data_IF_069192242860
#
_entry.id   IF_069192242860
#
_cell.length_a   1.000
_cell.length_b   1.000
_cell.length_c   1.000
_cell.angle_alpha   90.00
_cell.angle_beta   90.00
_cell.angle_gamma   90.00
#
_symmetry.space_group_name_H-M   'P 1'
#
loop_
_entity.id
_entity.type
_entity.pdbx_description
1 polymer ?
#
# COMPACT_ATOMS: atom_id res chain seq x y z
N UNK A 1 -4.50 1.17 -19.39
CA UNK A 1 -5.09 2.03 -18.13
C UNK A 1 -5.55 3.87 -18.79
N UNK A 2 -6.14 3.50 -19.40
CA UNK A 2 -6.89 4.95 -19.81
C UNK A 2 -7.96 5.59 -18.98
N UNK A 3 -8.09 6.29 -17.95
CA UNK A 3 -8.62 6.71 -17.14
C UNK A 3 -8.82 6.15 -15.82
N UNK A 4 -7.64 6.07 -15.31
CA UNK A 4 -7.36 5.43 -13.34
C UNK A 4 -6.58 6.74 -13.06
N UNK A 5 -7.56 7.00 -11.59
CA UNK A 5 -7.47 8.08 -11.18
C UNK A 5 -7.46 7.91 -9.84
N UNK A 6 -7.48 8.22 -8.73
CA UNK A 6 -7.55 8.39 -7.23
C UNK A 6 -6.32 7.84 -6.80
N UNK A 7 -6.59 7.01 -5.81
CA UNK A 7 -5.83 6.19 -4.65
C UNK A 7 -5.74 4.92 -5.83
N UNK A 8 -6.35 4.30 -6.76
CA UNK A 8 -5.86 3.46 -7.61
C UNK A 8 -4.72 3.65 -8.88
N UNK A 9 -4.46 4.81 -9.03
CA UNK A 9 -4.19 5.35 -9.87
C UNK A 9 -3.10 5.34 -9.26
N UNK A 10 -2.72 6.22 -8.37
CA UNK A 10 -1.66 6.18 -7.54
C UNK A 10 -0.51 5.28 -7.21
N UNK A 11 -1.50 4.31 -6.40
CA UNK A 11 -0.82 2.28 -6.01
C UNK A 11 -0.53 2.09 -7.35
N UNK A 12 -0.79 2.14 -8.62
CA UNK A 12 -0.70 0.89 -9.38
C UNK A 12 0.43 1.97 -10.74
N UNK A 13 0.68 3.23 -10.68
CA UNK A 13 1.92 3.83 -10.56
C UNK A 13 3.17 3.53 -10.01
N UNK A 14 2.70 3.78 -8.65
CA UNK A 14 3.58 3.23 -7.58
C UNK A 14 4.28 1.89 -7.94
N UNK A 15 3.41 0.91 -7.99
CA UNK A 15 3.58 -0.57 -8.44
C UNK A 15 4.19 -0.61 -9.96
N UNK A 16 4.29 0.17 -10.72
CA UNK A 16 5.48 0.11 -11.93
C UNK A 16 6.50 1.14 -11.90
N UNK A 17 6.91 1.26 -10.71
CA UNK A 17 8.12 2.38 -10.37
C UNK A 17 8.25 3.64 -10.53
N UNK A 18 6.71 4.35 -10.93
CA UNK A 18 6.29 5.50 -11.16
C UNK A 18 6.33 6.04 -10.18
N UNK A 19 6.75 7.96 -9.75
CA UNK A 19 6.47 8.26 -8.45
C UNK A 19 4.91 8.61 -8.43
N UNK A 20 4.70 8.71 -7.67
CA UNK A 20 3.30 9.44 -7.34
C UNK A 20 3.20 10.11 -5.92
N UNK A 21 3.58 9.89 -4.93
CA UNK A 21 4.11 10.56 -3.73
C UNK A 21 5.26 11.21 -4.03
N UNK A 22 5.12 12.59 -3.10
CA UNK A 22 6.48 13.11 -2.69
C UNK A 22 7.24 12.58 -1.87
N UNK A 23 8.37 13.12 -2.05
CA UNK A 23 9.84 12.40 -1.40
C UNK A 23 9.69 13.19 0.36
N UNK A 24 9.20 14.09 0.29
CA UNK A 24 8.73 14.69 2.29
C UNK A 24 7.39 14.12 2.74
N UNK A 25 6.53 13.01 2.12
CA UNK A 25 5.61 12.50 2.68
C UNK A 25 5.28 11.65 3.37
N UNK A 26 6.53 11.19 3.64
CA UNK A 26 6.62 9.33 4.17
C UNK A 26 6.26 9.48 5.38
N UNK A 27 6.44 10.50 6.06
CA UNK A 27 5.57 10.78 7.86
C UNK A 27 4.53 11.19 7.99
N UNK A 28 3.81 11.45 6.80
CA UNK A 28 2.49 11.71 6.80
C UNK A 28 1.89 10.42 6.76
N UNK A 29 0.19 10.44 7.62
CA UNK A 29 -0.56 9.70 7.67
C UNK A 29 -1.34 8.85 6.26
N UNK A 30 -1.58 8.10 5.87
CA UNK A 30 -1.99 7.55 4.91
C UNK A 30 -2.82 7.74 4.70
N UNK A 31 -3.73 8.56 4.89
CA UNK A 31 -5.19 9.32 4.88
C UNK A 31 -5.93 8.46 3.36
N UNK A 32 -5.93 7.67 3.59
CA UNK A 32 -7.07 6.62 2.81
C UNK A 32 -8.02 6.03 3.25
N UNK A 33 -9.54 6.73 2.64
CA UNK A 33 -10.41 6.17 2.96
C UNK A 33 -10.93 4.78 2.75
N UNK A 34 -11.04 3.84 3.53
CA UNK A 34 -11.78 2.62 3.02
C UNK A 34 -13.32 2.74 2.17
N UNK A 35 -13.62 1.82 1.08
CA UNK A 35 -14.46 1.72 -0.12
C UNK A 35 -15.53 1.75 1.04
N UNK A 36 -15.49 0.33 1.24
CA UNK A 36 -16.59 -0.06 2.62
C UNK A 36 -17.40 1.09 2.90
N UNK A 37 -16.55 1.88 4.23
CA UNK A 37 -16.57 2.94 5.02
C UNK A 37 -17.56 4.38 3.64
N UNK A 38 -16.85 4.58 3.07
CA UNK A 38 -17.11 5.72 2.25
C UNK A 38 -18.71 5.17 1.19
N UNK A 39 -19.18 4.25 1.02
CA UNK A 39 -20.30 3.45 0.59
C UNK A 39 -21.42 3.42 1.14
N UNK A 40 -20.94 3.29 3.36
CA UNK A 40 -21.57 2.93 3.90
C UNK A 40 -22.21 4.56 4.60
N UNK A 41 -21.10 5.52 4.80
CA UNK A 41 -21.83 7.07 4.55
C UNK A 41 -22.50 7.76 3.57
N UNK A 42 -22.38 7.44 2.55
CA UNK A 42 -23.31 7.64 1.06
C UNK A 42 -24.75 7.08 1.37
N UNK A 43 -24.61 5.93 1.03
CA UNK A 43 -26.09 5.17 1.76
C UNK A 43 -26.78 5.96 3.06
N UNK A 44 -26.03 5.82 4.36
CA UNK A 44 -26.40 6.10 5.51
C UNK A 44 -27.09 7.67 5.34
N UNK A 45 -26.31 8.56 4.62
CA UNK A 45 -26.58 9.86 4.27
C UNK A 45 -27.84 10.09 4.08
N UNK A 46 -28.30 9.60 2.46
CA UNK A 46 -29.30 9.13 1.93
C UNK A 46 -30.87 8.88 2.73
N UNK A 47 -30.23 7.79 3.52
CA UNK A 47 -31.20 7.13 4.40
C UNK A 47 -31.69 7.80 5.50
N UNK A 48 -31.01 8.49 6.05
CA UNK A 48 -31.00 9.55 7.32
C UNK A 48 -31.30 11.30 6.99
N UNK A 49 -30.98 11.90 5.52
CA UNK A 49 -31.29 12.92 5.62
C UNK A 49 -32.96 13.22 5.66
N UNK A 50 -32.91 14.37 6.38
CA UNK A 50 -34.45 15.42 7.08
C UNK A 50 -34.05 16.69 5.73
N UNK A 51 -35.31 16.96 5.76
CA UNK A 51 -35.36 18.23 5.18
C UNK A 51 -34.83 19.21 6.01
N UNK A 52 -34.54 20.58 5.53
CA UNK A 52 -33.72 21.24 6.67
C UNK A 52 -34.69 22.12 7.47
N UNK A 53 -36.41 21.92 6.98
CA UNK A 53 -37.10 22.94 7.76
C UNK A 53 -37.12 24.40 6.76
N UNK A 54 -37.23 25.24 7.72
CA UNK A 54 -37.70 26.74 6.98
C UNK A 54 -36.36 27.24 7.85
N UNK A 55 -35.75 27.16 8.67
CA UNK A 55 -34.59 27.53 9.55
C UNK A 55 -33.49 26.70 9.44
N UNK A 56 -32.28 27.35 8.57
CA UNK A 56 -31.10 26.47 8.29
C UNK A 56 -29.85 27.63 8.02
N UNK A 57 -28.78 27.69 8.22
CA UNK A 57 -27.49 27.87 7.89
C UNK A 57 -27.06 27.90 6.45
N UNK A 58 -26.49 28.58 5.14
CA UNK A 58 -25.87 28.28 4.87
C UNK A 58 -24.20 28.13 4.99
N UNK A 59 -23.72 26.89 4.41
CA UNK A 59 -21.92 27.24 4.89
C UNK A 59 -20.96 28.02 4.61
N UNK A 60 -21.81 29.30 3.54
CA UNK A 60 -20.90 30.63 3.06
C UNK A 60 -21.86 31.75 3.59
N UNK A 61 -23.12 31.75 4.34
CA UNK A 61 -23.67 32.55 4.42
C UNK A 61 -22.66 33.80 5.62
N UNK A 62 -22.62 34.48 6.11
CA UNK A 62 -22.15 35.56 6.70
C UNK A 62 -23.71 35.27 7.91
N UNK A 63 -23.38 34.13 9.00
CA UNK A 63 -24.21 34.73 9.91
C UNK A 63 -24.97 36.06 10.08
N UNK A 64 -25.85 36.59 9.75
CA UNK A 64 -26.29 37.85 10.19
C UNK A 64 -26.32 37.99 11.93
N UNK A 65 -25.39 38.95 12.51
CA UNK A 65 -25.27 38.77 13.55
C UNK A 65 -26.99 39.31 14.28
N UNK A 66 -27.68 38.74 15.05
CA UNK A 66 -28.97 39.40 15.36
C UNK A 66 -28.61 40.53 16.35
N UNK A 67 -27.87 40.67 16.34
CA UNK A 67 -28.29 42.30 17.19
C UNK A 67 -27.78 43.04 15.88
N UNK A 68 -27.48 42.69 14.48
CA UNK A 68 -27.42 43.86 14.09
C UNK A 68 -28.65 43.98 12.96
N UNK A 69 -29.81 45.24 13.64
CA UNK A 69 -30.29 45.59 13.20
C UNK A 69 -30.34 46.48 12.35
N UNK A 70 -30.16 45.99 11.31
CA UNK A 70 -29.79 46.54 9.55
C UNK A 70 -30.28 45.77 8.41
N UNK A 71 -31.77 46.04 7.97
CA UNK A 71 -32.33 45.79 6.87
C UNK A 71 -31.86 46.49 5.67
N UNK A 72 -30.50 46.07 4.76
CA UNK A 72 -30.13 46.16 3.95
C UNK A 72 -29.40 44.96 3.08
N UNK A 73 -29.59 44.52 1.52
CA UNK A 73 -29.16 43.98 1.19
C UNK A 73 -28.12 45.03 -0.17
N UNK A 74 -26.73 44.18 0.53
CA UNK A 74 -25.80 45.54 -0.48
C UNK A 74 -25.64 44.67 -1.66
N UNK A 75 -26.37 45.81 -2.97
CA UNK A 75 -25.89 45.18 -3.64
C UNK A 75 -24.71 46.38 -4.54
N UNK A 76 -23.82 45.57 -4.28
CA UNK A 76 -22.23 45.93 -4.86
C UNK A 76 -21.25 44.97 -4.76
N UNK A 77 -20.29 44.37 -5.89
CA UNK A 77 -19.43 43.55 -6.12
C UNK A 77 -18.03 44.09 -5.95
N UNK A 78 -17.60 44.43 -4.80
CA UNK A 78 -16.13 44.52 -4.43
C UNK A 78 -15.58 44.86 -3.52
N UNK A 79 -13.87 44.08 -3.58
CA UNK A 79 -12.90 44.52 -2.47
C UNK A 79 -12.66 43.69 -1.54
N UNK A 80 -11.66 42.65 -1.47
CA UNK A 80 -11.23 41.95 -0.23
C UNK A 80 -11.64 41.84 0.93
N UNK A 81 -12.22 40.27 0.91
CA UNK A 81 -12.47 40.04 2.41
C UNK A 81 -10.97 39.19 2.90
N UNK A 82 -10.49 39.24 4.41
CA UNK A 82 -9.41 38.27 4.63
C UNK A 82 -10.30 36.91 4.49
N UNK A 83 -9.91 35.75 4.46
CA UNK A 83 -10.28 34.51 4.47
C UNK A 83 -9.88 34.78 6.36
N UNK A 84 -10.91 34.66 7.35
CA UNK A 84 -10.62 34.46 8.34
C UNK A 84 -11.31 33.15 9.07
N UNK A 85 -10.69 31.96 8.88
CA UNK A 85 -11.14 30.85 9.77
C UNK A 85 -10.82 31.05 11.14
N UNK A 86 -12.24 31.82 11.30
CA UNK A 86 -12.48 32.10 12.98
C UNK A 86 -13.74 31.01 13.29
N UNK A 87 -12.97 29.88 13.39
CA UNK A 87 -13.54 28.63 13.89
C UNK A 87 -12.75 28.11 15.44
N UNK A 88 -11.92 28.40 15.94
CA UNK A 88 -10.78 27.53 16.77
C UNK A 88 -11.16 28.09 18.34
N UNK A 89 -11.63 29.39 18.04
CA UNK A 89 -11.35 29.79 19.52
C UNK A 89 -12.04 30.06 20.67
N UNK A 90 -13.60 29.18 20.12
CA UNK A 90 -15.03 29.23 21.01
C UNK A 90 -14.62 28.25 22.30
N UNK A 91 -14.21 27.63 22.21
CA UNK A 91 -14.21 26.49 23.28
C UNK A 91 -13.51 26.52 24.65
N UNK A 92 -13.10 27.58 25.34
CA UNK A 92 -12.45 28.38 26.77
C UNK A 92 -13.39 29.20 27.28
N UNK A 93 -14.84 29.67 26.75
CA UNK A 93 -15.24 30.52 27.83
C UNK A 93 -17.12 29.92 27.70
N UNK A 94 -17.36 29.75 29.27
CA UNK A 94 -18.82 29.00 29.57
C UNK A 94 -19.69 30.03 29.19
N UNK A 95 -19.86 30.47 27.86
CA UNK A 95 -21.30 31.19 27.29
C UNK A 95 -22.57 29.81 27.03
N UNK A 96 -23.23 30.64 27.68
CA UNK A 96 -24.61 29.30 27.10
C UNK A 96 -24.46 29.02 25.63
N UNK A 97 -23.96 27.88 25.17
CA UNK A 97 -24.34 28.08 23.64
C UNK A 97 -25.60 28.39 22.84
N UNK A 98 -25.46 29.49 22.02
CA UNK A 98 -26.58 29.70 21.26
C UNK A 98 -26.81 29.08 20.13
N UNK A 99 -28.34 28.49 20.11
CA UNK A 99 -29.03 26.69 19.14
C UNK A 99 -27.96 27.34 17.55
N UNK A 100 -27.07 26.26 17.32
CA UNK A 100 -26.81 26.54 16.17
C UNK A 100 -27.83 25.92 15.00
N UNK A 101 -28.37 26.96 14.48
CA UNK A 101 -29.54 26.36 13.12
C UNK A 101 -28.56 25.36 12.48
N UNK A 102 -29.17 23.83 12.05
CA UNK A 102 -28.44 23.16 11.07
C UNK A 102 -28.44 23.45 10.26
N UNK A 103 -26.45 23.17 9.36
CA UNK A 103 -26.22 23.53 8.13
C UNK A 103 -26.94 22.89 6.90
N UNK A 104 -27.27 23.53 6.24
CA UNK A 104 -27.41 22.91 4.42
C UNK A 104 -27.12 23.82 3.73
N UNK A 105 -25.68 23.04 2.47
CA UNK A 105 -26.48 21.13 2.47
C UNK A 105 -25.82 21.20 3.41
N UNK A 106 -25.95 19.75 4.38
CA UNK A 106 -25.08 18.86 5.50
C UNK A 106 -24.03 18.62 4.97
N UNK A 107 -22.72 18.63 5.45
CA UNK A 107 -21.61 18.14 4.48
C UNK A 107 -21.20 16.82 5.81
N UNK A 108 -20.90 15.65 4.79
CA UNK A 108 -20.16 14.80 5.76
C UNK A 108 -18.68 14.87 4.96
N UNK A 109 -18.19 14.75 6.33
CA UNK A 109 -16.92 15.02 5.88
C UNK A 109 -16.25 13.67 6.27
N UNK A 110 -15.35 12.70 5.38
CA UNK A 110 -14.94 11.21 5.34
C UNK A 110 -13.51 11.42 5.24
N UNK A 111 -12.60 10.70 6.21
CA UNK A 111 -11.39 10.76 6.39
C UNK A 111 -10.96 9.39 7.40
N UNK A 112 -9.88 8.69 6.79
CA UNK A 112 -9.54 7.67 7.69
C UNK A 112 -8.69 8.16 9.13
N UNK A 113 -8.51 9.13 8.94
CA UNK A 113 -7.60 9.54 10.42
C UNK A 113 -8.29 9.22 11.71
N UNK A 114 -9.27 9.19 11.77
CA UNK A 114 -10.06 8.13 12.86
C UNK A 114 -10.06 6.56 13.00
N UNK A 115 -9.85 5.85 12.32
CA UNK A 115 -8.92 4.93 11.76
C UNK A 115 -7.80 4.37 12.23
N UNK A 116 -6.58 5.67 12.47
CA UNK A 116 -5.68 5.48 13.10
C UNK A 116 -4.88 4.57 11.62
N UNK A 117 -5.08 4.93 10.56
CA UNK A 117 -3.75 4.93 9.64
C UNK A 117 -2.80 5.02 9.49
N UNK A 118 -1.60 3.92 8.96
CA UNK A 118 -0.42 3.49 8.86
C UNK A 118 0.26 5.37 8.31
N UNK A 119 1.67 5.44 8.20
CA UNK A 119 1.84 6.83 8.01
C UNK A 119 2.52 5.40 6.08
N UNK A 120 2.43 7.08 5.26
CA UNK A 120 2.90 6.41 4.07
C UNK A 120 4.03 6.01 3.46
N UNK A 121 5.12 5.67 4.95
CA UNK A 121 6.67 5.28 4.71
C UNK A 121 5.97 3.33 4.82
N UNK A 122 4.92 3.26 5.46
CA UNK A 122 4.77 1.97 6.14
C UNK A 122 3.96 1.74 4.85
N UNK A 123 2.70 2.19 4.44
CA UNK A 123 1.73 1.85 3.56
C UNK A 123 2.61 1.44 1.75
N UNK A 124 3.61 2.46 1.86
CA UNK A 124 4.21 2.04 0.69
C UNK A 124 5.10 1.04 0.83
N UNK A 125 5.62 0.40 2.09
CA UNK A 125 6.29 -0.87 2.10
C UNK A 125 5.59 -1.83 2.01
N UNK A 126 4.13 -2.22 2.43
CA UNK A 126 2.94 -3.03 1.63
C UNK A 126 2.94 -3.12 0.18
N UNK A 127 2.73 -1.85 -0.48
CA UNK A 127 2.56 -1.34 -2.00
C UNK A 127 3.92 -2.35 -2.46
N UNK A 128 4.95 -2.01 -2.14
CA UNK A 128 5.87 -2.48 -2.63
C UNK A 128 6.24 -3.88 -2.80
N UNK A 129 6.25 -4.46 -1.55
CA UNK A 129 6.08 -5.90 -0.92
C UNK A 129 5.03 -6.40 -2.12
N UNK A 130 3.79 -5.77 -2.09
CA UNK A 130 2.81 -6.98 -3.02
C UNK A 130 3.55 -6.67 -4.68
N UNK A 131 3.70 -5.73 -5.07
CA UNK A 131 3.97 -5.15 -6.27
C UNK A 131 5.64 -6.13 -6.73
N UNK A 132 6.17 -5.80 -5.87
CA UNK A 132 7.84 -6.69 -5.94
C UNK A 132 7.25 -8.62 -6.32
N UNK A 133 6.87 -8.44 -5.67
CA UNK A 133 6.58 -10.61 -5.23
C UNK A 133 5.73 -10.39 -7.25
N UNK A 134 5.16 -9.95 -6.99
CA UNK A 134 3.95 -9.93 -8.49
C UNK A 134 4.81 -9.80 -9.51
N UNK A 135 5.34 -8.56 -9.35
CA UNK A 135 5.74 -7.90 -11.46
C UNK A 135 7.43 -8.32 -11.02
N UNK A 136 8.24 -8.93 -9.99
CA UNK A 136 9.52 -9.19 -10.28
C UNK A 136 10.32 -7.71 -10.94
N UNK A 137 9.45 -6.81 -10.78
CA UNK A 137 10.05 -5.44 -10.62
C UNK A 137 10.91 -4.78 -9.53
N UNK A 138 11.89 -4.70 -9.84
CA UNK A 138 12.80 -3.16 -8.66
C UNK A 138 12.43 -2.43 -8.70
N UNK A 139 11.89 -1.87 -7.23
CA UNK A 139 11.21 -1.06 -6.86
C UNK A 139 11.47 -0.37 -5.71
N UNK A 140 12.08 0.69 -5.69
CA UNK A 140 12.92 1.05 -4.64
C UNK A 140 12.49 1.02 -3.05
N UNK A 141 13.09 1.19 -1.90
CA UNK A 141 12.62 1.21 -0.53
C UNK A 141 11.99 2.22 -0.03
N UNK A 142 11.46 2.09 1.14
CA UNK A 142 10.37 3.31 1.28
C UNK A 142 11.99 4.56 1.83
N UNK A 143 13.15 3.94 2.51
CA UNK A 143 13.94 4.81 2.89
C UNK A 143 14.74 5.56 1.59
N UNK A 144 14.82 4.87 0.23
CA UNK A 144 14.99 5.35 -0.97
C UNK A 144 14.16 5.87 -1.53
N UNK A 145 12.82 5.76 -1.45
CA UNK A 145 11.54 6.59 -2.41
C UNK A 145 11.12 7.43 -1.20
N UNK A 146 11.33 7.79 0.45
CA UNK A 146 10.81 9.15 0.72
C UNK A 146 12.27 9.86 1.34
N UNK A 147 13.40 9.77 0.77
CA UNK A 147 14.74 10.40 0.50
C UNK A 147 14.03 12.09 0.54
N UNK A 148 15.53 12.75 0.92
CA UNK A 148 14.90 14.36 1.05
C UNK A 148 15.59 15.20 0.09
N UNK A 149 15.77 14.63 -1.40
CA UNK A 149 16.06 15.36 -2.57
C UNK A 149 15.03 15.13 -3.87
N UNK A 150 14.16 15.62 -4.16
CA UNK A 150 13.38 15.54 -5.34
C UNK A 150 14.31 15.83 -6.70
N UNK A 151 15.40 16.11 -6.43
CA UNK A 151 16.28 16.45 -7.60
C UNK A 151 16.99 15.09 -7.97
N UNK A 152 18.00 14.45 -6.72
CA UNK A 152 18.41 12.90 -6.85
C UNK A 152 17.41 11.79 -7.40
N UNK A 153 16.43 11.93 -6.73
CA UNK A 153 15.23 10.55 -7.45
C UNK A 153 15.13 11.11 -8.87
N UNK A 154 14.76 12.45 -9.19
CA UNK A 154 14.17 12.16 -10.75
C UNK A 154 15.48 11.91 -11.66
N UNK A 155 16.81 12.15 -10.94
CA UNK A 155 17.53 11.56 -11.95
C UNK A 155 17.96 10.25 -11.94
N UNK A 156 17.48 9.62 -10.29
CA UNK A 156 17.49 8.12 -10.45
C UNK A 156 16.41 7.79 -11.64
N UNK A 157 15.24 7.91 -11.51
CA UNK A 157 13.93 7.85 -12.31
C UNK A 157 14.37 7.75 -13.90
N UNK A 158 15.11 8.95 -13.65
CA UNK A 158 15.40 9.46 -15.64
C UNK A 158 16.47 8.50 -16.02
N UNK A 159 17.37 8.41 -15.24
CA UNK A 159 18.52 7.17 -15.54
C UNK A 159 18.15 5.71 -15.33
N UNK A 160 17.10 5.13 -14.67
CA UNK A 160 16.62 4.12 -14.67
C UNK A 160 15.59 3.33 -16.13
N UNK A 161 14.45 4.49 -16.42
CA UNK A 161 12.93 4.19 -17.04
C UNK A 161 13.34 5.19 -18.22
N UNK A 162 14.41 6.46 -18.56
CA UNK A 162 13.91 7.50 -19.54
C UNK A 162 15.18 7.74 -20.48
N UNK A 163 16.29 7.02 -19.74
CA UNK A 163 17.32 6.86 -20.40
C UNK A 163 17.95 5.87 -21.65
N UNK A 164 17.35 4.50 -21.06
CA UNK A 164 16.84 3.15 -21.86
C UNK A 164 15.53 3.94 -23.00
N UNK A 165 15.01 4.93 -22.81
CA UNK A 165 13.82 5.69 -24.03
C UNK A 165 14.78 6.46 -24.83
N UNK A 166 15.25 7.10 -24.12
CA UNK A 166 16.14 8.34 -25.28
C UNK A 166 16.77 7.04 -25.78
N UNK A 167 17.78 6.06 -25.77
CA UNK A 167 19.09 5.60 -26.47
C UNK A 167 18.42 4.34 -27.52
N UNK A 168 16.53 3.91 -26.68
CA UNK A 168 16.06 2.69 -27.53
C UNK A 168 15.34 3.41 -28.67
N UNK A 169 15.05 4.91 -28.62
CA UNK A 169 14.07 5.86 -29.60
C UNK A 169 15.11 6.35 -30.92
N UNK A 170 16.37 6.32 -30.26
CA UNK A 170 17.48 7.06 -31.02
C UNK A 170 17.73 5.09 -32.34
N UNK A 171 17.92 4.70 -31.34
CA UNK A 171 18.19 2.98 -31.97
C UNK A 171 17.20 2.35 -32.72
N UNK A 172 16.24 3.04 -32.85
CA UNK A 172 14.54 2.64 -33.50
C UNK A 172 14.67 3.92 -34.57
N UNK A 173 15.10 4.71 -34.60
CA UNK A 173 15.11 5.41 -35.63
C UNK A 173 16.02 5.13 -36.68
N UNK A 174 17.19 4.23 -35.96
CA UNK A 174 18.23 3.61 -37.42
C UNK A 174 18.39 2.31 -37.39
N UNK A 175 17.26 1.28 -36.99
CA UNK A 175 16.94 0.13 -36.68
C UNK A 175 15.36 -0.96 -37.51
N UNK A 176 14.66 0.29 -37.31
CA UNK A 176 13.35 0.12 -37.78
C UNK A 176 12.33 -1.14 -37.12
N UNK A 177 12.52 -1.45 -35.51
CA UNK A 177 11.79 -2.43 -35.61
C UNK A 177 10.67 -2.14 -34.59
N UNK A 178 9.41 -2.12 -35.04
CA UNK A 178 8.28 -1.70 -34.85
C UNK A 178 7.65 -2.03 -33.66
N UNK A 179 8.06 -3.14 -32.60
CA UNK A 179 7.36 -3.77 -31.53
C UNK A 179 8.25 -2.53 -30.43
N UNK A 180 9.42 -2.15 -30.55
CA UNK A 180 10.02 -2.08 -29.67
C UNK A 180 9.52 -0.28 -29.33
N UNK A 181 8.92 0.48 -30.08
CA UNK A 181 7.98 2.48 -29.77
C UNK A 181 7.33 1.87 -29.44
N UNK A 182 6.34 1.06 -29.16
CA UNK A 182 4.67 0.47 -28.66
C UNK A 182 5.29 0.73 -27.57
N UNK A 183 6.07 -0.15 -26.65
CA UNK A 183 6.30 0.16 -25.73
C UNK A 183 7.04 1.52 -24.71
N UNK A 184 7.76 1.94 -25.36
CA UNK A 184 8.49 3.13 -25.19
C UNK A 184 7.24 4.23 -25.29
N UNK A 185 6.36 4.73 -26.06
CA UNK A 185 4.89 5.29 -25.95
C UNK A 185 3.91 4.89 -25.00
N UNK A 186 4.16 3.59 -24.36
CA UNK A 186 3.18 3.34 -23.50
C UNK A 186 3.91 3.90 -21.89
N UNK A 187 5.39 3.69 -22.05
CA UNK A 187 5.94 3.82 -21.01
C UNK A 187 5.88 5.53 -20.85
N UNK A 188 5.80 6.37 -22.04
CA UNK A 188 6.04 7.80 -22.06
C UNK A 188 4.82 8.54 -21.13
N UNK A 189 3.70 7.56 -21.77
CA UNK A 189 2.18 7.83 -21.00
C UNK A 189 2.14 7.61 -20.02
N UNK A 190 2.69 6.60 -19.60
CA UNK A 190 2.36 6.29 -17.61
C UNK A 190 3.17 7.17 -16.91
N UNK A 191 4.42 7.50 -17.20
CA UNK A 191 5.01 8.86 -16.24
C UNK A 191 4.63 10.12 -16.54
N UNK A 192 3.74 10.25 -17.45
CA UNK A 192 2.87 11.74 -18.15
C UNK A 192 1.87 11.57 -17.11
N UNK A 193 1.12 10.25 -16.58
CA UNK A 193 -0.44 10.69 -15.63
C UNK A 193 0.61 10.71 -14.72
N UNK A 194 1.73 9.92 -14.34
CA UNK A 194 1.65 9.34 -12.75
C UNK A 194 2.48 11.03 -12.24
N UNK A 195 3.39 11.56 -13.18
CA UNK A 195 3.41 13.42 -12.81
C UNK A 195 1.98 14.26 -12.44
N UNK A 196 0.88 13.91 -13.59
CA UNK A 196 -0.34 14.59 -13.37
C UNK A 196 -0.75 14.03 -11.81
N UNK A 197 -1.06 12.85 -12.02
CA UNK A 197 -1.39 12.51 -10.47
C UNK A 197 -0.96 12.77 -9.14
N UNK A 198 0.33 12.60 -9.51
CA UNK A 198 1.41 13.50 -7.89
C UNK A 198 1.30 15.06 -8.33
N UNK A 199 0.90 15.76 -8.96
CA UNK A 199 0.86 17.20 -8.72
C UNK A 199 -0.94 17.53 -8.58
N UNK A 200 -1.92 16.28 -8.47
CA UNK A 200 -3.24 16.12 -8.62
C UNK A 200 -3.05 16.42 -6.80
N UNK A 201 -2.22 15.76 -6.18
CA UNK A 201 -2.83 15.17 -5.03
C UNK A 201 -1.97 15.64 -4.27
N UNK A 202 -0.50 16.98 -4.63
CA UNK A 202 0.16 17.59 -3.38
C UNK A 202 -0.65 18.35 -2.55
N UNK A 203 -1.75 19.45 -3.18
CA UNK A 203 -2.49 19.89 -2.04
C UNK A 203 -2.77 18.96 -0.76
N UNK A 204 -3.23 18.45 -1.34
CA UNK A 204 -4.32 17.40 -0.25
C UNK A 204 -3.13 16.65 0.93
N UNK A 205 -1.88 16.09 0.22
CA UNK A 205 -1.01 15.59 0.95
C UNK A 205 0.16 16.12 1.26
N UNK A 206 -0.08 17.58 1.40
CA UNK A 206 0.99 18.32 1.63
C UNK A 206 0.78 18.79 3.19
N UNK A 207 -0.71 19.40 3.16
CA UNK A 207 -1.59 19.50 4.64
C UNK A 207 -2.18 18.37 5.25
N UNK A 208 -1.89 18.61 6.69
CA UNK A 208 -2.90 17.92 7.46
C UNK A 208 -4.38 18.23 7.40
N UNK A 209 -5.06 17.80 7.22
CA UNK A 209 -6.79 18.06 7.47
C UNK A 209 -7.34 17.42 8.37
N UNK A 210 -7.66 18.72 9.28
CA UNK A 210 -8.59 18.38 10.68
C UNK A 210 -9.80 18.59 10.15
N UNK A 211 -10.92 17.71 9.95
CA UNK A 211 -12.22 17.46 9.39
C UNK A 211 -13.33 17.73 10.46
N UNK A 212 -14.12 18.73 10.47
CA UNK A 212 -15.05 18.91 11.69
C UNK A 212 -15.99 17.86 11.17
N UNK A 213 -16.77 16.87 11.83
CA UNK A 213 -16.95 15.55 11.86
C UNK A 213 -18.40 15.45 12.46
N UNK A 214 -19.00 16.40 13.26
CA UNK A 214 -20.33 16.38 13.53
C UNK A 214 -21.49 15.76 13.39
N UNK A 215 -21.59 15.95 12.05
CA UNK A 215 -22.34 15.43 11.11
C UNK A 215 -21.95 13.85 10.54
N UNK A 216 -20.79 13.44 10.63
CA UNK A 216 -20.28 12.19 10.57
C UNK A 216 -20.62 11.34 12.00
N UNK A 217 -20.47 11.72 12.87
CA UNK A 217 -20.68 11.18 14.50
C UNK A 217 -22.08 11.10 14.36
N UNK A 218 -22.89 11.73 14.33
CA UNK A 218 -24.61 11.85 14.29
C UNK A 218 -25.18 10.70 13.42
N UNK A 219 -24.25 10.67 11.84
CA UNK A 219 -24.78 9.47 11.39
C UNK A 219 -24.20 8.50 11.97
N UNK A 220 -23.09 8.66 11.89
CA UNK A 220 -22.13 6.74 12.68
C UNK A 220 -23.20 6.63 14.19
N UNK A 221 -24.02 7.63 14.87
CA UNK A 221 -24.62 7.44 16.13
C UNK A 221 -26.08 6.72 15.72
N UNK A 222 -26.66 6.87 14.48
CA UNK A 222 -27.50 6.32 13.71
C UNK A 222 -27.44 5.17 13.42
N UNK A 223 -26.26 4.91 13.26
CA UNK A 223 -26.11 3.65 11.65
C UNK A 223 -25.45 2.90 13.26
N UNK A 224 -24.96 2.72 13.85
CA UNK A 224 -24.80 1.89 15.05
C UNK A 224 -25.52 0.75 14.95
N UNK A 225 -26.93 0.44 15.57
CA UNK A 225 -27.99 0.00 15.26
C UNK A 225 -28.15 -0.95 14.59
N UNK A 226 -27.54 -0.62 13.06
CA UNK A 226 -27.74 -1.39 12.01
C UNK A 226 -26.19 -2.23 11.78
N UNK A 227 -26.74 -3.79 11.95
CA UNK A 227 -25.41 -4.50 11.67
C UNK A 227 -25.04 -4.47 9.91
N UNK A 228 -25.57 -3.85 9.03
CA UNK A 228 -24.95 -3.71 7.94
C UNK A 228 -24.53 -2.67 7.47
N UNK A 229 -24.92 -1.66 8.10
CA UNK A 229 -24.36 -0.30 8.06
C UNK A 229 -23.74 0.12 8.96
N UNK A 230 -23.58 -0.65 10.34
CA UNK A 230 -22.46 -0.35 11.54
C UNK A 230 -21.28 0.33 10.68
N UNK A 231 -20.62 1.82 11.10
CA UNK A 231 -19.46 2.36 10.71
C UNK A 231 -18.09 1.74 11.73
N UNK A 232 -18.67 0.97 12.71
CA UNK A 232 -17.37 0.75 13.77
C UNK A 232 -16.35 -0.34 12.81
N UNK A 233 -16.99 -1.11 11.89
CA UNK A 233 -16.07 -2.26 11.73
C UNK A 233 -14.75 -2.17 10.94
N UNK A 234 -14.91 -0.13 10.13
CA UNK A 234 -13.48 -0.05 10.67
C UNK A 234 -12.65 0.58 11.26
N UNK A 235 -12.57 0.26 12.75
CA UNK A 235 -11.65 0.70 14.11
C UNK A 235 -10.94 0.00 13.87
N UNK A 236 -11.27 -1.44 13.60
CA UNK A 236 -9.90 -2.31 14.19
C UNK A 236 -9.37 -2.76 12.47
N UNK A 237 -9.21 -1.89 11.71
CA UNK A 237 -8.53 -2.48 10.04
C UNK A 237 -6.93 -2.57 10.12
N UNK A 238 -6.77 -3.77 9.48
CA UNK A 238 -5.60 -4.79 9.79
C UNK A 238 -5.39 -3.91 8.30
N UNK A 239 -4.62 -2.53 8.88
CA UNK A 239 -3.83 -1.76 7.41
C UNK A 239 -3.16 -2.48 6.06
N UNK A 240 -2.47 -2.91 6.90
CA UNK A 240 -1.13 -4.08 5.74
C UNK A 240 -2.27 -4.85 4.42
N UNK A 241 -3.03 -5.79 5.62
CA UNK A 241 -3.88 -6.52 4.66
C UNK A 241 -4.56 -5.63 3.73
N UNK A 242 -5.15 -4.36 3.67
CA UNK A 242 -6.18 -3.59 3.62
C UNK A 242 -5.51 -2.94 2.15
N UNK A 243 -4.02 -2.55 2.37
CA UNK A 243 -3.27 -2.10 1.27
C UNK A 243 -2.86 -3.15 0.36
N UNK A 244 -2.29 -4.49 0.74
CA UNK A 244 -2.40 -5.58 -0.20
C UNK A 244 -3.31 -6.26 -1.27
N UNK A 245 -4.68 -6.18 -0.06
CA UNK A 245 -5.70 -6.44 -0.76
C UNK A 245 -5.93 -5.48 -2.40
N UNK A 246 -5.96 -4.40 -1.89
CA UNK A 246 -6.38 -3.00 -2.37
C UNK A 246 -5.17 -2.97 -4.12
N UNK A 247 -3.92 -3.47 -3.84
CA UNK A 247 -2.94 -3.62 -4.81
C UNK A 247 -3.38 -5.15 -5.56
N UNK A 248 -3.99 -5.96 -5.01
CA UNK A 248 -4.08 -6.85 -5.99
C UNK A 248 -6.03 -6.51 -6.79
N UNK A 249 -6.43 -5.70 -5.91
CA UNK A 249 -7.94 -5.39 -6.92
C UNK A 249 -7.33 -4.12 -8.41
N UNK A 250 -6.40 -3.77 -8.06
CA UNK A 250 -5.93 -2.52 -8.75
C UNK A 250 -5.08 -2.83 -9.74
N UNK A 251 -4.56 -4.41 -9.40
CA UNK A 251 -3.43 -5.53 -10.48
C UNK A 251 -4.83 -6.23 -11.41
N UNK A 252 -5.99 -6.85 -10.36
CA UNK A 252 -6.54 -7.97 -10.99
C UNK A 252 -7.70 -7.01 -11.74
N UNK A 253 -8.35 -5.81 -11.55
CA UNK A 253 -9.84 -5.73 -11.96
C UNK A 253 -9.39 -4.36 -12.93
N UNK A 254 -8.40 -3.38 -12.31
CA UNK A 254 -7.96 -2.13 -13.03
C UNK A 254 -6.87 -2.30 -14.24
N UNK A 255 -6.05 -3.12 -13.66
CA UNK A 255 -4.41 -3.61 -15.09
C UNK A 255 -5.39 -4.76 -15.41
N UNK A 256 -6.24 -5.31 -15.25
CA UNK A 256 -6.72 -6.57 -16.54
C UNK A 256 -5.61 -7.55 -16.15
N UNK A 257 -4.47 -7.91 -15.53
CA UNK A 257 -3.39 -8.39 -15.70
C UNK A 257 -4.05 -10.57 -15.32
N UNK A 258 -4.27 -11.08 -16.25
CA UNK A 258 -4.25 -12.62 -16.25
C UNK A 258 -3.65 -13.15 -14.75
N UNK A 259 -3.89 -14.01 -14.60
CA UNK A 259 -3.04 -14.67 -13.53
C UNK A 259 -2.60 -14.49 -12.05
N UNK A 260 -2.74 -13.39 -12.23
CA UNK A 260 -2.57 -13.13 -10.67
C UNK A 260 -2.98 -12.93 -9.47
N UNK A 261 -2.50 -13.33 -8.69
CA UNK A 261 -2.96 -13.88 -7.10
C UNK A 261 -3.02 -12.99 -6.18
N UNK A 262 -4.02 -13.08 -5.56
CA UNK A 262 -3.26 -12.02 -3.75
C UNK A 262 -3.00 -12.48 -3.24
N UNK A 263 -1.66 -12.10 -2.11
CA UNK A 263 -1.02 -12.28 -1.34
C UNK A 263 -1.51 -12.72 0.00
N UNK A 264 -2.36 -12.25 0.01
CA UNK A 264 -3.29 -12.47 1.50
C UNK A 264 -4.20 -13.28 1.86
N UNK A 265 -4.20 -14.22 3.18
CA UNK A 265 -4.97 -14.65 3.36
C UNK A 265 -6.37 -14.66 4.17
N UNK A 266 -7.34 -15.45 3.46
CA UNK A 266 -8.98 -14.88 4.10
C UNK A 266 -8.70 -14.57 6.17
N UNK A 267 -9.75 -14.00 6.47
CA UNK A 267 -10.18 -13.94 7.60
C UNK A 267 -10.21 -14.98 8.21
N UNK A 268 -9.23 -15.21 9.18
CA UNK A 268 -9.25 -16.45 10.32
C UNK A 268 -8.03 -17.12 9.77
N UNK A 269 -7.38 -17.34 8.78
CA UNK A 269 -6.11 -18.04 8.24
C UNK A 269 -4.90 -17.32 8.60
N UNK A 270 -3.99 -17.82 8.53
CA UNK A 270 -2.47 -17.71 9.18
C UNK A 270 -1.69 -18.71 7.84
N UNK A 271 -0.66 -17.84 7.48
CA UNK A 271 0.45 -18.91 6.89
C UNK A 271 1.88 -18.46 6.83
N UNK A 272 2.36 -19.51 6.66
CA UNK A 272 4.39 -18.56 6.69
C UNK A 272 4.70 -18.10 5.45
N UNK A 273 3.72 -17.85 4.53
CA UNK A 273 3.78 -16.57 3.35
C UNK A 273 3.55 -15.24 3.69
N UNK A 274 2.82 -15.12 5.01
CA UNK A 274 1.72 -14.18 4.97
C UNK A 274 1.36 -14.12 6.58
N UNK A 275 1.78 -13.68 7.64
CA UNK A 275 1.32 -13.82 8.79
C UNK A 275 0.63 -12.58 9.36
N UNK A 276 -0.40 -12.75 10.08
CA UNK A 276 -1.19 -11.46 11.01
C UNK A 276 -0.28 -11.38 12.23
N UNK A 277 0.31 -12.15 12.58
CA UNK A 277 1.34 -11.59 14.25
C UNK A 277 2.70 -10.92 13.69
N UNK A 278 2.23 -9.47 14.20
CA UNK A 278 3.80 -8.69 13.79
C UNK A 278 5.12 -9.26 14.57
N UNK A 279 5.12 -9.64 15.57
CA UNK A 279 6.17 -10.42 15.60
C UNK A 279 6.34 -11.30 14.83
N UNK A 280 5.72 -11.83 13.81
CA UNK A 280 6.86 -12.74 12.81
C UNK A 280 6.86 -11.54 11.65
N UNK A 281 6.73 -10.73 11.61
CA UNK A 281 7.20 -9.63 10.42
C UNK A 281 8.80 -9.53 10.50
N UNK A 282 9.82 -10.77 10.29
CA UNK A 282 10.84 -11.57 10.11
C UNK A 282 11.11 -12.61 10.10
N UNK A 283 10.48 -13.39 9.57
CA UNK A 283 10.05 -14.59 8.81
C UNK A 283 11.70 -14.61 8.22
N UNK A 284 11.94 -15.64 7.72
CA UNK A 284 13.25 -16.20 7.23
C UNK A 284 12.59 -15.97 6.12
N UNK A 285 11.65 -16.58 5.40
CA UNK A 285 11.16 -16.40 4.22
C UNK A 285 10.55 -15.34 3.53
N UNK A 286 10.76 -14.53 4.20
CA UNK A 286 10.47 -12.55 3.50
C UNK A 286 11.97 -12.43 3.26
N UNK A 287 12.85 -12.91 3.72
CA UNK A 287 14.56 -12.33 3.92
C UNK A 287 14.85 -12.90 2.39
N UNK A 288 16.21 -12.04 1.76
CA UNK A 288 16.78 -12.36 0.68
C UNK A 288 18.10 -13.17 1.23
N UNK A 289 18.24 -14.41 0.76
CA UNK A 289 19.54 -15.39 1.31
C UNK A 289 20.39 -14.51 0.93
N UNK A 290 21.48 -14.42 1.92
CA UNK A 290 23.46 -13.95 1.15
C UNK A 290 23.88 -15.36 1.01
N UNK A 291 24.47 -15.26 0.04
CA UNK A 291 25.38 -16.49 -0.36
C UNK A 291 27.07 -16.18 -0.08
N UNK A 292 27.85 -16.46 0.90
CA UNK A 292 29.20 -15.76 0.50
C UNK A 292 30.12 -16.47 -0.64
N UNK A 293 29.07 -17.66 -1.52
CA UNK A 293 30.01 -18.18 -2.95
C UNK A 293 29.39 -17.57 -3.89
N UNK A 294 28.03 -16.90 -3.69
CA UNK A 294 26.65 -17.00 -5.17
C UNK A 294 27.00 -15.81 -5.07
N UNK A 295 26.69 -14.82 -6.27
CA UNK A 295 26.54 -13.66 -6.33
C UNK A 295 24.61 -13.41 -6.29
N UNK A 296 24.10 -12.42 -5.69
CA UNK A 296 22.90 -12.71 -5.65
C UNK A 296 21.59 -12.91 -7.26
N UNK A 297 22.43 -12.44 -8.53
CA UNK A 297 21.61 -12.91 -9.38
C UNK A 297 21.89 -14.10 -9.80
N UNK A 298 23.20 -14.82 -9.61
CA UNK A 298 23.15 -16.45 -9.61
C UNK A 298 21.78 -17.18 -8.81
N UNK A 299 22.06 -16.59 -7.47
CA UNK A 299 20.65 -17.05 -6.14
C UNK A 299 19.77 -16.97 -7.31
N UNK A 300 19.45 -15.74 -7.91
CA UNK A 300 17.98 -15.31 -8.57
C UNK A 300 17.71 -16.36 -9.88
N UNK A 301 18.68 -16.63 -10.81
CA UNK A 301 18.54 -17.20 -11.76
C UNK A 301 18.45 -18.72 -11.53
N UNK A 302 19.02 -19.23 -10.10
CA UNK A 302 18.84 -20.77 -9.40
C UNK A 302 17.40 -20.29 -9.18
N UNK A 303 17.09 -20.02 -8.48
CA UNK A 303 15.79 -19.46 -7.97
C UNK A 303 14.25 -19.87 -9.18
N UNK A 304 14.76 -19.16 -10.17
CA UNK A 304 14.20 -19.19 -11.36
C UNK A 304 13.75 -20.40 -12.35
N UNK A 305 15.11 -21.29 -12.03
CA UNK A 305 15.26 -22.32 -12.75
C UNK A 305 14.10 -23.15 -11.80
N UNK A 306 14.33 -23.53 -10.85
CA UNK A 306 13.82 -24.17 -9.66
C UNK A 306 12.47 -24.53 -9.59
N UNK A 307 11.66 -22.79 -9.61
CA UNK A 307 10.41 -22.19 -9.83
C UNK A 307 9.55 -23.27 -11.64
N UNK A 308 10.54 -22.38 -12.52
CA UNK A 308 10.34 -23.22 -13.94
C UNK A 308 9.82 -24.70 -13.97
N UNK A 309 10.82 -25.38 -13.51
CA UNK A 309 10.53 -26.79 -13.52
C UNK A 309 9.70 -27.15 -12.62
N UNK A 310 9.55 -26.46 -11.50
CA UNK A 310 8.25 -27.02 -10.97
C UNK A 310 6.86 -26.68 -11.14
N UNK A 311 6.79 -25.92 -11.95
CA UNK A 311 5.58 -25.31 -12.70
C UNK A 311 5.37 -26.40 -13.65
N UNK A 312 6.70 -26.58 -14.25
CA UNK A 312 6.36 -27.58 -15.82
C UNK A 312 6.20 -29.26 -15.15
N UNK A 313 6.62 -29.32 -13.62
CA UNK A 313 5.91 -30.74 -13.29
C UNK A 313 4.45 -30.80 -13.13
N UNK A 314 4.33 -29.76 -12.55
CA UNK A 314 2.51 -29.09 -11.77
C UNK A 314 1.93 -29.18 -12.75
N UNK A 315 2.52 -28.81 -14.22
CA UNK A 315 1.33 -28.80 -15.29
C UNK A 315 1.17 -30.04 -16.14
N UNK A 316 2.59 -30.68 -16.10
CA UNK A 316 3.05 -32.25 -16.68
C UNK A 316 2.98 -33.34 -15.84
N UNK A 317 2.35 -33.79 -14.59
CA UNK A 317 2.74 -34.74 -13.90
C UNK A 317 3.22 -36.31 -14.33
N UNK A 318 3.32 -36.46 -15.65
CA UNK A 318 3.70 -37.33 -16.49
C UNK A 318 4.87 -37.30 -17.13
N UNK A 319 5.34 -36.20 -17.11
CA UNK A 319 6.55 -36.31 -17.88
C UNK A 319 7.89 -36.08 -16.72
N UNK A 320 8.47 -37.01 -16.49
CA UNK A 320 9.77 -37.43 -16.09
C UNK A 320 11.03 -36.89 -16.51
N UNK A 321 12.14 -35.84 -16.20
CA UNK A 321 13.23 -35.97 -17.24
C UNK A 321 13.91 -35.68 -16.29
N UNK A 322 14.73 -36.84 -15.93
CA UNK A 322 15.41 -37.73 -15.02
C UNK A 322 16.79 -36.07 -14.65
N UNK A 323 17.18 -35.81 -16.33
CA UNK A 323 18.16 -34.77 -16.30
C UNK A 323 17.83 -33.15 -15.42
N UNK A 324 16.29 -33.19 -15.62
CA UNK A 324 15.67 -31.75 -15.07
C UNK A 324 15.52 -32.07 -13.54
N UNK A 325 15.35 -33.19 -12.41
CA UNK A 325 15.01 -33.66 -11.65
C UNK A 325 16.84 -33.63 -10.61
N UNK A 326 17.47 -33.89 -11.68
CA UNK A 326 19.03 -34.21 -11.03
C UNK A 326 19.64 -32.69 -11.23
N UNK A 327 19.24 -31.93 -11.77
CA UNK A 327 19.34 -30.26 -11.61
C UNK A 327 19.00 -29.68 -10.78
N UNK A 328 17.35 -29.87 -10.42
CA UNK A 328 16.48 -29.26 -9.55
C UNK A 328 17.12 -29.35 -8.34
N UNK A 329 17.44 -30.75 -7.88
CA UNK A 329 18.41 -31.51 -6.64
C UNK A 329 19.35 -30.85 -6.37
N UNK A 330 20.39 -30.71 -7.30
CA UNK A 330 21.62 -29.54 -7.32
C UNK A 330 21.72 -27.83 -7.26
N UNK A 331 20.43 -27.45 -7.40
CA UNK A 331 20.03 -26.22 -7.26
C UNK A 331 19.46 -26.05 -6.11
N UNK A 332 18.61 -27.42 -5.19
CA UNK A 332 17.80 -27.09 -4.08
C UNK A 332 18.98 -27.07 -2.81
N UNK A 333 19.97 -28.59 -3.17
CA UNK A 333 21.52 -28.24 -2.56
C UNK A 333 22.34 -27.27 -2.00
N UNK A 334 22.34 -26.30 -3.18
CA UNK A 334 23.48 -24.98 -3.04
C UNK A 334 22.00 -24.02 -2.98
N UNK A 335 21.00 -23.93 -2.85
CA UNK A 335 20.27 -23.23 -1.79
C UNK A 335 20.40 -23.18 -0.06
N UNK A 336 20.40 -24.69 0.18
CA UNK A 336 20.23 -25.03 1.50
C UNK A 336 21.39 -24.66 1.85
N UNK A 337 22.53 -25.06 1.31
CA UNK A 337 24.18 -24.16 1.73
C UNK A 337 24.52 -22.85 1.68
N UNK A 338 23.64 -21.93 0.80
CA UNK A 338 23.30 -20.66 0.86
C UNK A 338 22.72 -20.30 2.23
N UNK A 339 21.97 -21.11 2.88
CA UNK A 339 21.00 -20.48 3.88
C UNK A 339 21.83 -20.89 5.10
N UNK A 340 22.35 -21.90 5.03
CA UNK A 340 23.43 -22.42 6.20
C UNK A 340 24.64 -21.01 6.65
N UNK A 341 25.14 -20.65 5.61
CA UNK A 341 25.70 -19.80 5.68
C UNK A 341 25.48 -18.33 5.37
N UNK A 342 24.43 -17.98 5.70
CA UNK A 342 23.70 -16.89 6.23
C UNK A 342 24.00 -15.94 7.41
N UNK A 343 25.04 -15.61 7.95
CA UNK A 343 26.03 -14.70 8.94
C UNK A 343 24.89 -13.71 9.38
N UNK A 344 23.79 -13.52 8.63
CA UNK A 344 23.28 -12.38 9.44
C UNK A 344 22.12 -12.82 10.96
N UNK A 345 23.02 -11.54 11.59
CA UNK A 345 22.65 -12.00 13.19
C UNK A 345 21.31 -12.29 13.58
N UNK A 346 20.01 -12.70 12.84
CA UNK A 346 18.92 -12.69 13.52
C UNK A 346 18.64 -14.16 14.05
N UNK A 347 19.84 -15.22 13.81
CA UNK A 347 19.91 -16.42 14.08
C UNK A 347 21.02 -16.50 16.00
N UNK A 348 20.39 -15.26 16.62
CA UNK A 348 21.33 -15.72 17.67
C UNK A 348 20.72 -16.34 18.53
N UNK A 349 20.81 -17.56 18.15
CA UNK A 349 20.68 -18.95 19.26
C UNK A 349 20.44 -19.20 20.70
N UNK A 350 19.23 -18.37 21.10
CA UNK A 350 18.70 -18.58 22.33
C UNK A 350 17.72 -19.55 22.41
N UNK A 351 16.98 -19.58 21.04
CA UNK A 351 15.76 -20.26 20.61
C UNK A 351 16.27 -21.86 20.16
N UNK A 352 16.99 -21.73 19.27
CA UNK A 352 17.71 -22.91 18.16
C UNK A 352 18.74 -23.32 18.98
N UNK A 353 18.92 -23.75 20.04
CA UNK A 353 20.52 -24.78 20.62
C UNK A 353 21.41 -24.62 19.52
N UNK A 354 22.97 -24.18 19.79
CA UNK A 354 23.59 -24.26 18.70
C UNK A 354 23.83 -26.13 18.29
N UNK A 355 23.01 -26.45 16.86
CA UNK A 355 23.72 -27.45 16.39
C UNK A 355 24.98 -27.61 16.03
N UNK A 356 25.58 -28.21 16.84
CA UNK A 356 27.41 -28.23 16.16
C UNK A 356 27.30 -29.53 15.71
N UNK A 357 27.62 -29.59 14.85
CA UNK A 357 27.97 -30.93 13.59
C UNK A 357 29.42 -31.98 14.26
N UNK A 358 29.05 -32.87 14.93
CA UNK A 358 30.26 -33.87 15.59
C UNK A 358 30.16 -34.26 13.63
N UNK A 359 31.60 -33.55 13.43
CA UNK A 359 32.07 -34.00 11.92
C UNK A 359 32.38 -35.85 12.21
N UNK A 360 32.07 -36.66 11.32
CA UNK A 360 32.08 -38.03 11.63
C UNK A 360 30.95 -39.15 11.66
N UNK A 361 29.68 -38.33 12.09
CA UNK A 361 28.20 -39.50 12.14
C UNK A 361 27.63 -39.15 11.05
N UNK A 362 27.07 -40.29 10.03
CA UNK A 362 26.16 -40.61 9.13
C UNK A 362 24.92 -39.47 8.66
N UNK A 363 24.87 -38.87 7.94
CA UNK A 363 24.24 -37.54 7.74
C UNK A 363 22.90 -37.80 7.52
N UNK A 364 22.09 -38.56 7.48
CA UNK A 364 20.61 -39.45 7.80
C UNK A 364 20.79 -39.57 9.26
N UNK A 365 21.29 -40.04 10.13
CA UNK A 365 21.25 -40.42 11.61
C UNK A 365 21.10 -38.82 12.11
N UNK A 366 21.70 -37.39 11.68
CA UNK A 366 21.61 -36.36 11.99
C UNK A 366 20.26 -35.99 11.88
N UNK A 367 19.60 -36.33 10.71
CA UNK A 367 18.13 -35.38 10.22
C UNK A 367 17.42 -35.99 11.26
N UNK A 368 17.92 -37.76 11.32
CA UNK A 368 16.36 -37.94 12.38
C UNK A 368 16.56 -37.90 13.47
N UNK A 369 17.84 -37.15 13.94
CA UNK A 369 18.34 -36.42 15.62
C UNK A 369 17.62 -35.11 15.70
N UNK A 370 17.30 -33.94 14.05
CA UNK A 370 16.72 -32.86 13.77
C UNK A 370 15.24 -32.59 14.14
N UNK A 371 14.51 -33.92 13.59
CA UNK A 371 13.60 -34.22 13.20
C UNK A 371 12.76 -34.25 14.43
N UNK A 372 13.21 -35.34 15.28
CA UNK A 372 12.89 -36.04 16.47
C UNK A 372 12.85 -35.01 17.63
N UNK A 373 13.75 -33.80 17.51
CA UNK A 373 13.83 -32.72 18.40
C UNK A 373 12.89 -31.82 19.00
N UNK A 374 12.25 -31.55 19.97
CA UNK A 374 10.69 -31.05 20.51
C UNK A 374 10.87 -29.79 20.49
N UNK A 375 11.89 -29.05 20.29
CA UNK A 375 11.98 -27.67 19.45
C UNK A 375 11.71 -27.85 18.83
N UNK A 376 12.05 -28.21 17.67
CA UNK A 376 11.25 -28.22 16.04
C UNK A 376 10.18 -28.43 16.17
N UNK A 377 9.73 -29.66 16.42
CA UNK A 377 8.50 -29.63 16.69
C UNK A 377 7.33 -28.14 17.37
N UNK A 378 8.31 -27.64 18.21
CA UNK A 378 7.53 -26.78 19.02
C UNK A 378 7.41 -24.99 18.20
N UNK A 379 8.70 -25.44 17.51
CA UNK A 379 8.86 -24.20 16.50
C UNK A 379 8.08 -24.18 14.89
N UNK A 380 7.84 -25.57 14.21
CA UNK A 380 6.94 -25.95 13.43
C UNK A 380 5.54 -25.44 14.06
N UNK A 381 5.23 -25.22 15.20
CA UNK A 381 3.66 -25.12 15.88
C UNK A 381 3.89 -24.18 16.06
N UNK A 382 4.20 -22.93 15.84
CA UNK A 382 4.15 -21.61 16.01
C UNK A 382 3.68 -21.02 14.85
#
# INVERSE_FOLDING_TARGET
ADGVTGAAGTLLFTGRGAQTFQPGQGDAPADVVPIDYLVRIIIGCAAYMKPPGTNFALPYADVPDPNSASTSIPTTPGSNSPRTSTGSEEYMNGNPKKPKLPPFPVIYQTTAAAMKPPKWRHAYDVIRNYWVRTTKVDIPTSEEYFVSSKAMFKARFFMKYQLPQSIASVAHAVVGGEGLGKNVQKMSKMVELASKISEAYEPFLRHTWIFVDDSTQDLRAKLSCDTEFDLSVVDDIFWEKYYADFNYGVHYYVSQEPGVRTISVPFGWDCALYTRSRAASNLIIDKQIQSIVYSNDDINRRSDRMVEQLVEALGNPGAQDKRKEDEWLTDMDASLDDWEHDDNQLIKGEQLGKWRLKIGDNDEAVKVVVLNDKRVGAAIKQ
#
